data_IF_154761422021
#
_entry.id   IF_154761422021
#
_cell.length_a   1.000
_cell.length_b   1.000
_cell.length_c   1.000
_cell.angle_alpha   90.00
_cell.angle_beta   90.00
_cell.angle_gamma   90.00
#
_symmetry.space_group_name_H-M   'P 1'
#
loop_
_entity.id
_entity.type
_entity.pdbx_description
1 polymer ?
#
# COMPACT_ATOMS: atom_id res chain seq x y z
N UNK A 1 -19.03 -16.54 -15.93
CA UNK A 1 -18.56 -15.95 -14.89
C UNK A 1 -18.37 -16.54 -13.73
N UNK A 2 -19.07 -17.79 -13.44
CA UNK A 2 -18.34 -19.06 -12.18
C UNK A 2 -17.40 -19.54 -12.30
N UNK A 3 -16.64 -19.47 -13.81
CA UNK A 3 -15.00 -19.93 -13.89
C UNK A 3 -13.66 -19.10 -13.33
N UNK A 4 -14.42 -17.59 -13.50
CA UNK A 4 -13.60 -16.95 -12.59
C UNK A 4 -13.53 -17.03 -10.94
N UNK A 5 -14.73 -16.80 -10.89
CA UNK A 5 -14.81 -16.53 -9.48
C UNK A 5 -14.70 -18.06 -8.77
N UNK A 6 -14.31 -19.21 -9.45
CA UNK A 6 -14.04 -19.92 -8.91
C UNK A 6 -12.36 -20.40 -8.28
N UNK A 7 -11.44 -19.58 -9.55
CA UNK A 7 -10.18 -19.64 -9.69
C UNK A 7 -9.88 -18.66 -8.27
N UNK A 8 -10.80 -17.35 -8.27
CA UNK A 8 -10.09 -16.22 -7.03
C UNK A 8 -10.56 -17.35 -5.65
N UNK A 9 -11.84 -18.02 -5.62
CA UNK A 9 -12.23 -18.74 -4.15
C UNK A 9 -10.69 -20.06 -4.10
N UNK A 10 -10.36 -20.86 -5.21
CA UNK A 10 -9.50 -21.31 -5.28
C UNK A 10 -7.94 -20.36 -4.66
N UNK A 11 -7.72 -19.23 -5.26
CA UNK A 11 -6.69 -18.93 -5.06
C UNK A 11 -6.72 -18.84 -3.72
N UNK A 12 -7.59 -18.20 -2.80
CA UNK A 12 -8.13 -18.07 -1.47
C UNK A 12 -8.17 -19.10 -0.55
N UNK A 13 -8.31 -20.01 -0.75
CA UNK A 13 -8.35 -21.31 0.13
C UNK A 13 -6.62 -21.89 -0.12
N UNK A 14 -5.94 -21.56 -1.05
CA UNK A 14 -4.78 -22.16 -1.13
C UNK A 14 -3.75 -21.39 -0.76
N UNK A 15 -4.30 -20.15 0.41
CA UNK A 15 -3.19 -19.48 0.88
C UNK A 15 -3.77 -19.79 2.61
N UNK A 16 -4.40 -20.57 2.92
CA UNK A 16 -4.47 -20.77 4.24
C UNK A 16 -3.77 -21.99 4.89
N UNK A 17 -2.57 -22.66 3.93
CA UNK A 17 -1.61 -23.57 4.60
C UNK A 17 -0.16 -23.14 4.93
N UNK A 18 -0.12 -21.74 5.41
CA UNK A 18 0.67 -21.13 5.81
C UNK A 18 0.94 -20.55 7.60
N UNK A 19 0.90 -20.71 8.16
CA UNK A 19 1.19 -20.46 9.32
C UNK A 19 2.06 -19.80 10.04
N UNK A 20 2.24 -18.18 11.01
CA UNK A 20 3.60 -17.65 11.41
C UNK A 20 4.25 -17.17 10.25
N UNK A 21 3.49 -16.39 9.30
CA UNK A 21 3.93 -15.32 8.56
C UNK A 21 4.20 -13.83 9.10
N UNK A 22 3.88 -13.91 9.73
CA UNK A 22 3.79 -12.41 10.54
C UNK A 22 4.10 -12.39 11.95
N UNK A 23 5.40 -13.24 11.94
CA UNK A 23 5.90 -12.81 12.95
C UNK A 23 6.39 -11.63 13.95
N UNK A 24 6.81 -11.47 15.01
CA UNK A 24 7.38 -10.59 16.02
C UNK A 24 9.50 -10.95 15.05
N UNK A 25 9.46 -9.09 15.19
CA UNK A 25 11.13 -9.03 14.57
C UNK A 25 11.22 -9.05 13.15
N UNK A 26 10.44 -9.37 12.03
CA UNK A 26 10.88 -9.96 10.72
C UNK A 26 11.12 -8.37 10.51
N UNK A 27 12.04 -8.34 9.76
CA UNK A 27 12.51 -6.77 8.28
C UNK A 27 11.02 -7.04 7.02
N UNK A 28 10.96 -6.04 6.44
CA UNK A 28 9.87 -5.94 5.71
C UNK A 28 10.58 -5.02 4.31
N UNK A 29 10.46 -5.24 3.42
CA UNK A 29 11.01 -4.42 2.16
C UNK A 29 9.76 -4.41 1.16
N UNK A 30 9.09 -3.48 0.67
CA UNK A 30 8.02 -3.20 -0.22
C UNK A 30 8.49 -1.85 -1.19
N UNK A 31 8.35 -2.87 -2.34
CA UNK A 31 8.03 -1.61 -3.46
C UNK A 31 6.39 -1.93 -4.10
N UNK A 32 5.99 -0.64 -4.29
CA UNK A 32 4.25 -0.99 -5.58
C UNK A 32 4.41 0.34 -5.99
N UNK A 33 3.40 0.20 -6.90
CA UNK A 33 3.01 1.06 -8.08
C UNK A 33 1.71 1.32 -7.37
N UNK A 34 1.57 2.74 -7.91
CA UNK A 34 0.30 3.64 -7.25
C UNK A 34 0.08 4.48 -8.93
N UNK A 35 -1.52 4.69 -8.37
CA UNK A 35 -1.90 5.00 -10.06
C UNK A 35 -3.08 4.09 -10.57
N UNK A 36 -3.13 3.08 -10.26
CA UNK A 36 -4.31 2.53 -11.28
C UNK A 36 -5.58 3.12 -10.42
N UNK A 37 -5.58 4.75 -10.39
CA UNK A 37 -6.79 5.67 -9.72
C UNK A 37 -7.80 5.51 -10.51
N UNK A 38 -8.82 4.64 -9.47
CA UNK A 38 -10.48 5.40 -9.81
C UNK A 38 -10.39 6.53 -9.31
N UNK A 39 -9.69 7.50 -9.94
CA UNK A 39 -9.62 8.89 -9.40
C UNK A 39 -11.12 9.28 -9.52
N UNK A 40 -12.22 9.51 -8.93
CA UNK A 40 -13.68 10.07 -9.26
C UNK A 40 -13.72 11.45 -9.20
N UNK A 41 -12.99 12.10 -9.39
CA UNK A 41 -12.79 13.59 -9.89
C UNK A 41 -12.99 13.66 -11.09
N UNK A 42 -14.00 14.23 -11.93
CA UNK A 42 -13.78 14.22 -13.28
C UNK A 42 -13.06 15.07 -14.32
N UNK A 43 -12.29 15.32 -13.96
CA UNK A 43 -10.85 15.95 -14.64
C UNK A 43 -9.11 15.56 -15.06
N UNK A 44 -9.49 13.96 -14.71
CA UNK A 44 -7.62 13.62 -14.52
C UNK A 44 -7.45 12.35 -15.26
N UNK A 45 -6.69 12.94 -15.86
CA UNK A 45 -5.22 12.16 -17.12
C UNK A 45 -4.73 11.17 -16.02
N UNK A 46 -4.49 9.91 -16.54
CA UNK A 46 -3.68 8.57 -15.97
C UNK A 46 -2.62 9.39 -15.22
N UNK A 47 -2.22 8.85 -13.65
CA UNK A 47 -1.46 9.14 -12.84
C UNK A 47 -0.07 7.83 -12.60
N UNK A 48 0.73 7.80 -12.54
CA UNK A 48 1.50 6.80 -12.21
C UNK A 48 2.27 7.35 -11.21
N UNK A 49 2.25 6.67 -9.66
CA UNK A 49 3.34 6.89 -9.02
C UNK A 49 4.24 5.60 -8.21
N UNK A 50 5.38 5.92 -7.73
CA UNK A 50 5.95 4.58 -7.05
C UNK A 50 6.28 4.70 -5.96
N UNK A 51 6.00 3.70 -4.66
CA UNK A 51 5.97 4.29 -3.53
C UNK A 51 7.11 3.19 -3.00
N UNK A 52 8.28 2.79 -2.50
CA UNK A 52 9.13 2.13 -1.48
C UNK A 52 8.55 2.20 -0.29
N UNK A 53 8.42 1.58 0.30
CA UNK A 53 8.58 0.79 1.83
C UNK A 53 9.56 -0.02 2.60
N UNK A 54 9.60 0.46 3.85
CA UNK A 54 10.63 -0.27 5.01
C UNK A 54 9.64 -0.66 5.95
N UNK A 55 9.50 -1.70 6.64
CA UNK A 55 9.13 -2.09 7.82
C UNK A 55 9.30 -2.87 8.97
N UNK A 56 9.08 -3.00 10.02
CA UNK A 56 9.39 -4.39 10.57
C UNK A 56 8.08 -4.53 11.70
N UNK A 57 8.37 -5.59 11.51
CA UNK A 57 7.04 -6.71 12.48
C UNK A 57 7.58 -6.31 14.36
N UNK A 58 7.00 -5.24 15.17
CA UNK A 58 6.63 -4.53 16.22
C UNK A 58 6.34 -5.89 17.07
N UNK A 59 5.23 -6.68 16.55
CA UNK A 59 4.79 -7.62 17.26
C UNK A 59 4.30 -8.56 16.48
N UNK A 60 3.49 -9.71 16.73
CA UNK A 60 2.76 -10.58 15.80
C UNK A 60 1.50 -9.72 15.34
N UNK A 61 1.73 -9.74 13.99
CA UNK A 61 0.79 -9.25 12.73
C UNK A 61 0.83 -7.72 13.04
N UNK A 62 1.60 -7.04 13.57
CA UNK A 62 1.80 -5.47 13.83
C UNK A 62 2.55 -4.86 12.93
N UNK A 63 2.85 -4.54 11.65
CA UNK A 63 3.78 -4.07 11.15
C UNK A 63 4.55 -2.41 11.55
N UNK A 64 5.22 -1.76 11.78
CA UNK A 64 5.18 -0.29 11.88
C UNK A 64 5.87 -0.29 10.25
N UNK A 65 5.66 0.78 9.52
CA UNK A 65 5.93 0.72 8.24
C UNK A 65 6.46 2.15 8.09
N UNK A 66 7.46 2.57 7.26
CA UNK A 66 7.75 3.99 6.60
C UNK A 66 8.34 3.52 5.37
N UNK A 67 7.19 5.01 4.54
CA UNK A 67 7.39 4.91 3.37
C UNK A 67 8.06 6.20 2.44
N UNK A 68 8.22 6.25 1.34
CA UNK A 68 8.42 7.64 0.37
C UNK A 68 8.22 7.05 -1.30
N UNK A 69 6.91 8.11 -1.66
CA UNK A 69 6.44 7.57 -2.37
C UNK A 69 6.69 9.15 -3.91
N UNK A 70 6.73 8.66 -4.88
CA UNK A 70 6.98 9.95 -6.03
C UNK A 70 6.15 9.85 -6.84
N UNK A 71 5.42 10.45 -7.65
CA UNK A 71 4.14 10.55 -8.11
C UNK A 71 4.75 11.84 -9.42
N UNK A 72 4.43 11.03 -10.48
CA UNK A 72 4.36 12.09 -12.25
C UNK A 72 3.37 11.81 -12.57
N UNK A 73 2.15 13.06 -12.66
CA UNK A 73 1.47 13.98 -13.18
C UNK A 73 1.21 14.31 -14.93
N UNK A 74 1.20 13.60 -15.49
CA UNK A 74 0.92 14.01 -17.16
C UNK A 74 0.42 14.87 -17.66
N UNK A 75 0.25 15.44 -16.57
CA UNK A 75 -1.22 17.03 -16.29
C UNK A 75 -0.34 18.50 -15.92
N UNK A 76 -0.29 19.28 -16.53
CA UNK A 76 0.38 20.49 -16.01
C UNK A 76 -0.44 21.50 -14.97
N UNK A 77 -0.98 20.57 -15.07
CA UNK A 77 -2.31 21.43 -13.71
C UNK A 77 -2.36 20.96 -12.24
N UNK A 78 -1.20 19.40 -11.72
CA UNK A 78 -1.09 18.85 -10.31
C UNK A 78 0.95 18.85 -11.30
N UNK A 79 1.65 19.51 -9.60
CA UNK A 79 2.97 19.44 -9.99
C UNK A 79 3.81 18.16 -9.56
N UNK A 80 4.40 17.50 -9.94
CA UNK A 80 5.16 16.16 -9.76
C UNK A 80 5.46 16.34 -8.05
N UNK A 81 5.31 15.27 -7.15
CA UNK A 81 5.33 15.53 -5.52
C UNK A 81 6.26 14.54 -5.04
N UNK A 82 6.62 14.33 -4.13
CA UNK A 82 7.32 13.55 -3.11
C UNK A 82 6.69 13.24 -1.51
N UNK A 83 6.08 12.20 -1.55
CA UNK A 83 5.56 11.74 0.00
C UNK A 83 6.37 10.96 0.91
N UNK A 84 6.65 11.68 2.06
CA UNK A 84 7.06 10.58 3.01
C UNK A 84 6.27 10.61 4.22
N UNK A 85 6.39 8.94 4.15
CA UNK A 85 5.06 8.45 5.12
C UNK A 85 5.66 7.35 6.01
N UNK A 86 4.81 7.60 7.27
CA UNK A 86 4.99 7.20 8.80
C UNK A 86 3.42 6.25 9.14
N UNK A 87 3.42 4.53 9.40
CA UNK A 87 2.33 4.21 9.14
C UNK A 87 2.41 2.66 10.06
N UNK A 88 1.13 2.34 10.78
CA UNK A 88 1.29 0.89 11.19
C UNK A 88 0.15 -0.43 9.92
N UNK A 89 0.52 -1.26 9.88
CA UNK A 89 -0.37 -2.13 9.40
C UNK A 89 -0.41 -3.44 9.75
N UNK A 90 -1.94 -3.72 10.60
CA UNK A 90 -2.30 -5.25 10.94
C UNK A 90 -2.82 -5.99 10.22
N UNK A 91 -2.19 -7.43 10.45
CA UNK A 91 -2.54 -8.43 9.75
C UNK A 91 -3.80 -9.21 10.34
N UNK A 92 -4.60 -9.63 9.75
CA UNK A 92 -5.64 -10.07 10.46
C UNK A 92 -5.74 -11.44 10.55
N UNK A 93 -5.57 -12.27 11.87
CA UNK A 93 -5.18 -13.86 11.49
C UNK A 93 -4.37 -14.41 10.67
N UNK A 94 -3.07 -13.70 10.96
CA UNK A 94 -2.00 -14.22 9.75
C UNK A 94 -2.35 -14.62 8.31
N UNK A 95 -3.77 -14.15 8.05
CA UNK A 95 -4.07 -14.85 6.73
C UNK A 95 -3.39 -14.03 5.42
N UNK A 96 -2.84 -13.10 5.60
CA UNK A 96 -2.42 -12.22 4.35
C UNK A 96 -3.33 -10.96 4.25
N UNK A 97 -4.57 -10.77 4.85
CA UNK A 97 -5.24 -9.88 4.80
C UNK A 97 -5.04 -8.68 6.08
N UNK A 98 -4.62 -7.34 5.29
CA UNK A 98 -4.37 -6.32 6.68
C UNK A 98 -5.15 -5.54 6.21
N UNK A 99 -4.99 -4.34 7.53
CA UNK A 99 -5.46 -3.12 7.85
C UNK A 99 -4.35 -2.34 7.76
N UNK A 100 -4.01 -1.17 7.33
CA UNK A 100 -2.92 -0.31 7.18
C UNK A 100 -3.30 1.03 7.39
N UNK A 101 -3.32 2.02 8.23
CA UNK A 101 -3.72 3.22 8.65
C UNK A 101 -1.52 4.19 8.80
N UNK A 102 -1.88 5.12 8.54
CA UNK A 102 -0.59 5.73 8.77
C UNK A 102 -0.81 7.59 8.16
N UNK A 103 0.33 8.57 8.60
CA UNK A 103 0.53 9.68 8.26
C UNK A 103 1.69 9.87 7.00
N UNK A 104 1.38 10.93 6.21
CA UNK A 104 2.02 11.19 5.17
C UNK A 104 1.91 12.43 5.23
N UNK A 105 3.92 13.08 4.56
CA UNK A 105 4.05 14.48 4.79
C UNK A 105 4.11 14.39 2.97
N UNK A 106 3.04 15.21 2.63
CA UNK A 106 3.40 15.84 1.07
C UNK A 106 4.15 16.61 0.56
N UNK A 107 5.51 16.80 -0.03
CA UNK A 107 6.08 18.12 -0.03
C UNK A 107 5.72 18.05 -1.97
N UNK A 108 5.33 19.23 -2.49
CA UNK A 108 5.38 19.55 -4.18
C UNK A 108 6.33 20.60 -3.95
N UNK A 109 6.29 20.98 -5.42
CA UNK A 109 6.90 22.28 -6.30
C UNK A 109 6.33 23.09 -5.78
N UNK A 110 6.58 24.74 -5.89
CA UNK A 110 6.22 25.68 -5.08
C UNK A 110 6.18 26.10 -3.52
N UNK A 111 6.77 24.81 -3.22
CA UNK A 111 6.62 24.93 -1.33
C UNK A 111 5.57 24.86 -0.92
N UNK A 112 4.96 24.04 -1.69
CA UNK A 112 3.32 23.22 -1.16
C UNK A 112 3.57 22.32 0.04
N UNK A 113 3.21 22.68 1.11
CA UNK A 113 3.33 21.04 1.85
C UNK A 113 2.29 20.42 2.70
N UNK A 114 1.53 19.68 2.61
CA UNK A 114 0.37 19.02 2.92
C UNK A 114 0.53 17.54 3.93
N UNK A 115 -0.06 17.57 4.74
CA UNK A 115 -0.18 16.62 5.70
C UNK A 115 -1.45 15.32 5.01
N UNK A 116 -1.62 14.39 5.22
CA UNK A 116 -2.74 13.14 4.53
C UNK A 116 -2.47 11.95 5.61
N UNK A 117 -3.89 12.11 6.11
CA UNK A 117 -4.05 11.05 7.09
C UNK A 117 -4.66 9.56 5.93
N UNK A 118 -3.82 8.80 6.01
CA UNK A 118 -4.26 7.25 4.87
C UNK A 118 -4.79 6.51 5.84
N UNK A 119 -5.24 5.15 4.81
CA UNK A 119 -5.72 4.28 5.31
C UNK A 119 -5.55 3.05 4.11
N UNK A 120 -5.64 1.87 4.76
CA UNK A 120 -5.40 0.83 3.41
C UNK A 120 -5.91 -0.17 3.73
N UNK A 121 -6.74 -1.28 2.88
CA UNK A 121 -6.79 -2.30 3.30
C UNK A 121 -6.14 -3.20 1.96
N UNK A 122 -5.55 -4.09 2.19
CA UNK A 122 -4.98 -5.15 1.18
C UNK A 122 -4.75 -6.75 1.47
N UNK A 123 -4.15 -7.38 0.62
CA UNK A 123 -3.79 -8.57 0.54
C UNK A 123 -2.45 -9.27 0.67
N UNK A 124 -1.98 -9.60 1.49
CA UNK A 124 -0.36 -10.05 0.77
C UNK A 124 -0.41 -11.70 0.52
N UNK A 125 -0.22 -11.54 -0.82
CA UNK A 125 -0.27 -13.31 -1.69
C UNK A 125 1.19 -14.12 -1.31
N UNK A 126 1.58 -14.38 -0.39
CA UNK A 126 2.89 -15.06 -0.67
C UNK A 126 3.05 -16.20 -1.57
N UNK A 127 4.09 -15.69 -3.18
CA UNK A 127 4.80 -16.61 -3.70
C UNK A 127 5.61 -17.47 -3.71
N UNK A 128 6.07 -17.12 -2.74
CA UNK A 128 7.21 -17.86 -1.69
C UNK A 128 7.35 -17.58 -0.42
N UNK A 129 8.36 -18.51 0.47
CA UNK A 129 8.48 -18.07 1.55
C UNK A 129 8.80 -16.63 1.91
N UNK A 130 9.37 -15.72 1.51
CA UNK A 130 9.53 -14.34 1.37
C UNK A 130 8.65 -13.54 0.38
N UNK A 131 8.29 -13.33 -0.33
CA UNK A 131 8.11 -12.49 -1.10
C UNK A 131 6.25 -12.97 -1.77
N UNK A 132 5.80 -11.75 -1.59
CA UNK A 132 4.40 -11.43 -1.68
C UNK A 132 3.85 -10.57 -2.65
N UNK A 133 2.67 -10.83 -3.52
CA UNK A 133 2.25 -9.47 -4.19
C UNK A 133 1.31 -8.93 -3.29
N UNK A 134 1.15 -7.53 -3.10
CA UNK A 134 0.30 -7.17 -2.12
C UNK A 134 -1.00 -6.44 -2.97
N UNK A 135 -1.82 -6.52 -3.61
CA UNK A 135 -2.79 -5.93 -4.00
C UNK A 135 -3.77 -4.75 -2.71
N UNK A 136 -3.91 -3.62 -3.10
CA UNK A 136 -4.39 -2.95 -2.14
C UNK A 136 -5.69 -1.82 -2.18
N UNK A 137 -6.65 -1.49 -1.64
CA UNK A 137 -6.98 -0.15 -1.75
C UNK A 137 -7.18 0.67 -0.21
N UNK A 138 -6.38 1.80 -1.14
CA UNK A 138 -6.00 2.52 -0.14
C UNK A 138 -6.69 4.00 -0.63
N UNK A 139 -7.33 4.79 0.90
CA UNK A 139 -7.21 5.87 0.46
C UNK A 139 -6.60 6.97 1.77
N UNK A 140 -6.51 8.60 1.10
CA UNK A 140 -5.33 9.41 1.94
C UNK A 140 -6.46 10.60 1.46
N UNK A 141 -7.11 11.15 2.69
CA UNK A 141 -7.60 12.57 3.26
C UNK A 141 -6.25 13.28 3.36
N UNK A 142 -5.99 14.49 3.12
CA UNK A 142 -5.87 15.84 2.54
C UNK A 142 -6.40 16.91 3.96
N UNK A 143 -5.42 17.28 4.71
CA UNK A 143 -6.11 18.65 5.01
C UNK A 143 -5.70 19.89 4.92
N UNK A 144 -5.55 20.06 3.96
CA UNK A 144 -5.30 21.63 3.28
C UNK A 144 -6.09 21.84 2.58
N UNK A 145 -6.05 20.42 1.20
CA UNK A 145 -6.76 21.04 -0.41
C UNK A 145 -7.41 18.97 -0.59
N UNK A 146 -8.79 19.20 -0.46
CA UNK A 146 -9.82 17.95 -1.38
C UNK A 146 -8.89 17.53 -2.30
N UNK A 147 -8.37 18.68 -3.46
CA UNK A 147 -7.65 18.19 -4.73
C UNK A 147 -6.42 16.86 -4.17
N UNK A 148 -5.94 16.96 -2.97
CA UNK A 148 -5.10 15.59 -3.06
C UNK A 148 -5.62 14.52 -2.11
N UNK A 149 -6.88 14.71 -1.72
CA UNK A 149 -7.58 13.67 -1.08
C UNK A 149 -7.30 12.62 -2.67
N UNK A 150 -7.42 11.26 -1.88
CA UNK A 150 -7.82 10.24 -2.99
C UNK A 150 -7.68 8.88 -2.37
N UNK A 151 -8.52 8.11 -3.62
CA UNK A 151 -9.01 6.88 -3.05
C UNK A 151 -8.27 6.12 -4.61
N UNK A 152 -7.58 4.89 -4.29
CA UNK A 152 -7.41 4.18 -5.38
C UNK A 152 -6.64 3.02 -5.03
N UNK A 153 -6.21 2.00 -6.50
CA UNK A 153 -5.49 0.64 -5.70
C UNK A 153 -4.16 0.60 -6.22
N UNK A 154 -3.72 0.25 -5.27
CA UNK A 154 -2.31 -0.24 -5.80
C UNK A 154 -1.98 -1.59 -5.36
N UNK A 155 -0.88 -1.99 -6.48
CA UNK A 155 -0.22 -3.03 -6.65
C UNK A 155 1.31 -3.19 -6.26
N UNK A 156 1.71 -3.66 -5.09
CA UNK A 156 2.27 -4.35 -4.33
C UNK A 156 3.62 -5.28 -4.72
N UNK A 157 4.63 -5.44 -4.28
CA UNK A 157 5.79 -6.65 -3.95
C UNK A 157 6.05 -6.20 -2.67
N UNK A 158 5.98 -7.17 -1.76
CA UNK A 158 6.69 -7.21 -0.41
C UNK A 158 7.68 -7.78 -0.42
N UNK A 159 9.10 -8.14 0.52
CA UNK A 159 9.95 -8.99 0.18
C UNK A 159 9.73 -9.26 1.92
N UNK A 160 9.66 -10.30 2.86
CA UNK A 160 9.85 -10.11 4.46
C UNK A 160 11.28 -10.75 4.17
N UNK A 161 12.18 -10.11 5.50
CA UNK A 161 13.32 -10.79 5.80
C UNK A 161 13.12 -11.64 7.19
N UNK A 162 13.43 -12.70 6.85
CA UNK A 162 13.59 -13.65 7.81
C UNK A 162 14.83 -13.82 8.39
N UNK A 163 15.30 -13.85 9.93
CA UNK A 163 16.22 -14.60 10.51
C UNK A 163 16.30 -15.83 10.36
N UNK A 164 17.27 -16.57 9.90
CA UNK A 164 16.91 -18.00 9.77
C UNK A 164 17.76 -18.48 11.36
#
# INVERSE_FOLDING_TARGET
MMKKLSLLLLGLTLSLGIHAQFQEGKGYLGASLTGLDLHYNGHDKFNIGLEAKVGYLAWDDIMLLASVSAEHNGSKAVADHIVVGAGARYYITQNGLYLGAGCKFLHANHNYNDMLLGAEVGYAFFINRSVTIEPAIYYDQSFKDTKYSTIGLKLGLGIYLFDD
#
